data_IF_784584928965
#
_entry.id   IF_784584928965
#
_cell.length_a   1.000
_cell.length_b   1.000
_cell.length_c   1.000
_cell.angle_alpha   90.00
_cell.angle_beta   90.00
_cell.angle_gamma   90.00
#
_symmetry.space_group_name_H-M   'P 1'
#
loop_
_entity.id
_entity.type
_entity.pdbx_description
1 polymer ?
#
# COMPACT_ATOMS: atom_id res chain seq x y z
N UNK A 1 -23.04 -22.57 20.97
CA UNK A 1 -22.36 -22.62 21.89
C UNK A 1 -20.97 -21.72 21.92
N UNK A 2 -20.59 -20.93 23.27
CA UNK A 2 -19.43 -20.24 22.82
C UNK A 2 -18.24 -21.00 21.94
N UNK A 3 -17.91 -22.68 22.71
CA UNK A 3 -17.04 -23.43 21.88
C UNK A 3 -17.42 -23.25 20.26
N UNK A 4 -18.73 -23.32 19.57
CA UNK A 4 -18.82 -23.29 17.89
C UNK A 4 -18.57 -21.95 17.71
N UNK A 5 -18.60 -21.18 18.14
CA UNK A 5 -17.90 -19.56 17.83
C UNK A 5 -16.53 -19.60 17.71
N UNK A 6 -16.07 -20.41 18.99
CA UNK A 6 -14.04 -20.45 18.80
C UNK A 6 -13.82 -21.40 17.52
N UNK A 7 -14.38 -22.12 17.55
CA UNK A 7 -13.58 -23.06 16.60
C UNK A 7 -13.94 -22.64 15.32
N UNK A 8 -15.28 -22.25 14.89
CA UNK A 8 -15.32 -20.84 13.64
C UNK A 8 -14.35 -19.67 13.54
N UNK A 9 -13.99 -19.47 14.26
CA UNK A 9 -13.29 -18.42 14.73
C UNK A 9 -11.46 -18.55 14.26
N UNK A 10 -11.54 -19.81 14.95
CA UNK A 10 -9.95 -20.56 14.42
C UNK A 10 -9.69 -20.88 13.32
N UNK A 11 -10.87 -21.36 12.83
CA UNK A 11 -11.05 -22.08 11.18
C UNK A 11 -11.22 -21.27 10.57
N UNK A 12 -11.80 -20.01 10.16
CA UNK A 12 -11.75 -18.68 9.73
C UNK A 12 -10.08 -18.30 9.34
N UNK A 13 -9.67 -18.02 11.06
CA UNK A 13 -8.43 -17.61 11.14
C UNK A 13 -7.11 -17.93 10.25
N UNK A 14 -7.26 -19.46 10.43
CA UNK A 14 -6.58 -20.54 9.67
C UNK A 14 -6.83 -20.50 8.37
N UNK A 15 -7.91 -20.33 7.59
CA UNK A 15 -8.10 -19.77 5.92
C UNK A 15 -7.28 -18.56 5.82
N UNK A 16 -7.63 -17.52 6.57
CA UNK A 16 -7.22 -16.10 6.13
C UNK A 16 -5.47 -16.01 6.51
N UNK A 17 -5.41 -17.31 7.18
CA UNK A 17 -3.68 -17.06 7.49
C UNK A 17 -3.25 -17.69 6.17
N UNK A 18 -3.76 -18.94 6.10
CA UNK A 18 -3.28 -19.25 4.38
C UNK A 18 -2.99 -18.80 2.84
N UNK A 19 -4.66 -18.47 3.02
CA UNK A 19 -5.05 -17.19 1.99
C UNK A 19 -4.02 -16.31 1.56
N UNK A 20 -3.79 -15.31 2.88
CA UNK A 20 -3.25 -14.47 2.97
C UNK A 20 -1.77 -14.09 3.26
N UNK A 21 -1.41 -14.85 4.27
CA UNK A 21 -0.41 -14.71 5.06
C UNK A 21 1.07 -15.57 4.33
N UNK A 22 0.41 -16.67 3.91
CA UNK A 22 0.82 -17.28 2.65
C UNK A 22 2.06 -16.49 1.21
N UNK A 23 1.27 -15.96 0.58
CA UNK A 23 1.51 -15.30 -0.54
C UNK A 23 1.98 -13.76 -0.15
N UNK A 24 1.72 -12.90 0.92
CA UNK A 24 2.34 -11.92 2.19
C UNK A 24 3.36 -12.36 2.18
N UNK A 25 4.09 -13.29 3.21
CA UNK A 25 5.43 -13.93 3.12
C UNK A 25 6.26 -13.75 1.79
N UNK A 26 6.38 -14.54 0.66
CA UNK A 26 6.56 -14.94 -0.44
C UNK A 26 6.66 -13.35 -1.03
N UNK A 27 6.05 -12.84 -0.86
CA UNK A 27 6.09 -11.39 -1.54
C UNK A 27 6.91 -10.34 -0.09
N UNK A 28 7.18 -10.53 0.50
CA UNK A 28 8.55 -10.37 1.83
C UNK A 28 9.22 -10.72 1.19
N UNK A 29 9.72 -11.94 1.26
CA UNK A 29 10.90 -12.49 0.46
C UNK A 29 11.21 -12.17 -0.85
N UNK A 30 10.52 -12.11 -1.81
CA UNK A 30 10.63 -11.65 -3.31
C UNK A 30 11.27 -10.12 -3.01
N UNK A 31 10.59 -9.28 -2.23
CA UNK A 31 11.34 -7.78 -2.13
C UNK A 31 12.80 -7.63 -1.77
N UNK A 32 12.64 -8.55 -0.30
CA UNK A 32 14.30 -8.83 -0.07
C UNK A 32 15.37 -9.22 -0.92
N UNK A 33 15.11 -10.08 -1.75
CA UNK A 33 16.00 -10.49 -2.91
C UNK A 33 16.07 -9.71 -4.45
N UNK A 34 15.10 -8.52 -4.27
CA UNK A 34 15.12 -7.51 -4.72
C UNK A 34 13.79 -7.55 -6.65
N UNK A 35 13.28 -8.85 -6.29
CA UNK A 35 12.27 -9.27 -7.20
C UNK A 35 10.80 -8.46 -7.08
N UNK A 36 10.82 -7.31 -7.38
CA UNK A 36 10.16 -6.09 -7.51
C UNK A 36 8.72 -6.56 -7.87
N UNK A 37 9.05 -7.26 -8.93
CA UNK A 37 7.96 -7.33 -10.43
C UNK A 37 7.18 -8.91 -9.23
N UNK A 38 7.90 -9.96 -8.82
CA UNK A 38 6.95 -10.93 -8.13
C UNK A 38 6.48 -10.11 -7.10
N UNK A 39 7.16 -8.84 -6.27
CA UNK A 39 6.51 -8.97 -4.94
C UNK A 39 5.44 -7.76 -5.28
N UNK A 40 5.24 -7.17 -6.74
CA UNK A 40 3.29 -6.58 -7.09
C UNK A 40 2.59 -7.83 -7.18
N UNK A 41 3.59 -8.98 -7.90
CA UNK A 41 2.18 -10.30 -8.68
C UNK A 41 1.42 -10.83 -7.64
N UNK A 42 2.49 -10.58 -6.16
CA UNK A 42 1.94 -11.18 -5.00
C UNK A 42 0.85 -10.65 -4.43
N UNK A 43 1.37 -9.26 -3.92
CA UNK A 43 0.40 -8.16 -3.21
C UNK A 43 -0.53 -7.54 -3.64
N UNK A 44 -0.58 -7.30 -5.24
CA UNK A 44 -1.69 -6.41 -5.98
C UNK A 44 -2.93 -7.22 -5.53
N UNK A 45 -3.18 -8.59 -5.68
CA UNK A 45 -4.20 -9.30 -5.68
C UNK A 45 -4.87 -8.92 -4.16
N UNK A 46 -3.56 -8.94 -2.40
CA UNK A 46 -4.38 -8.91 -1.55
C UNK A 46 -4.43 -7.52 -1.00
N UNK A 47 -4.27 -6.51 -1.91
CA UNK A 47 -4.50 -5.30 -1.44
C UNK A 47 -5.81 -4.42 -0.88
N UNK A 48 -7.12 -4.90 -0.86
CA UNK A 48 -8.43 -4.83 0.20
C UNK A 48 -8.10 -5.68 0.86
N UNK A 49 -7.46 -6.96 1.08
CA UNK A 49 -7.75 -8.17 2.13
C UNK A 49 -6.81 -7.59 3.32
N UNK A 50 -5.57 -7.24 2.81
CA UNK A 50 -4.63 -6.70 3.84
C UNK A 50 -5.20 -6.35 5.15
N UNK A 51 -6.45 -5.98 5.04
CA UNK A 51 -7.21 -5.47 5.99
C UNK A 51 -7.30 -6.48 7.43
N UNK A 52 -7.51 -7.86 6.85
CA UNK A 52 -7.21 -8.79 7.33
C UNK A 52 -6.32 -9.46 8.38
N UNK A 53 -5.04 -8.97 8.20
CA UNK A 53 -3.32 -8.92 8.52
C UNK A 53 -2.88 -7.77 9.05
N UNK A 54 -3.09 -8.58 10.33
CA UNK A 54 -2.69 -7.31 11.40
C UNK A 54 -3.77 -6.27 12.20
N UNK A 55 -3.90 -6.16 13.15
CA UNK A 55 -4.92 -5.35 13.60
C UNK A 55 -4.61 -3.83 13.99
N UNK A 56 -3.79 -3.13 13.42
CA UNK A 56 -3.66 -2.01 13.42
C UNK A 56 -3.63 -1.03 11.64
N UNK A 57 -4.43 -0.10 11.72
CA UNK A 57 -4.33 0.46 10.80
C UNK A 57 -2.54 0.83 10.16
N UNK A 58 -1.55 1.39 11.38
CA UNK A 58 -0.43 1.60 11.01
C UNK A 58 0.25 0.01 10.35
N UNK A 59 0.08 -0.77 10.56
CA UNK A 59 0.57 -2.03 9.73
C UNK A 59 0.08 -2.48 8.63
N UNK A 60 -1.10 -2.31 8.61
CA UNK A 60 -1.81 -1.96 6.69
C UNK A 60 -0.74 -1.38 6.15
N UNK A 61 -0.71 0.26 6.41
CA UNK A 61 0.16 1.14 6.18
C UNK A 61 1.42 0.55 5.53
N UNK A 62 2.02 -0.39 6.31
CA UNK A 62 3.25 -0.62 5.93
C UNK A 62 3.35 -1.91 4.34
N UNK A 63 2.56 -2.49 4.75
CA UNK A 63 1.89 -3.71 3.03
C UNK A 63 1.55 -2.43 2.26
N UNK A 64 0.86 -1.25 1.86
CA UNK A 64 0.63 -0.48 1.15
C UNK A 64 1.62 0.44 0.50
N UNK A 65 2.76 0.70 1.45
CA UNK A 65 3.76 1.52 0.77
C UNK A 65 4.94 0.12 0.83
N UNK A 66 4.84 -0.96 1.00
CA UNK A 66 5.69 -1.91 0.10
C UNK A 66 5.56 -2.23 -1.29
N UNK A 67 4.13 -2.71 -1.54
CA UNK A 67 3.19 -2.48 -2.73
C UNK A 67 3.62 -1.57 -4.10
N UNK A 68 3.62 0.30 -3.45
CA UNK A 68 4.19 1.23 -3.93
C UNK A 68 5.25 1.34 -4.68
N UNK A 69 6.19 0.63 -3.38
CA UNK A 69 7.60 0.82 -3.73
C UNK A 69 8.02 -0.14 -4.43
N UNK A 70 7.33 -1.51 -5.03
CA UNK A 70 7.68 -2.90 -5.53
C UNK A 70 7.31 -2.03 -7.17
N UNK A 71 6.04 -1.48 -6.79
CA UNK A 71 5.50 -1.16 -7.97
C UNK A 71 6.34 -0.61 -9.11
N UNK A 72 6.58 0.94 -8.57
CA UNK A 72 7.90 1.77 -8.31
C UNK A 72 9.26 0.82 -9.35
N UNK A 73 9.77 0.48 -8.26
CA UNK A 73 10.95 -0.29 -8.76
C UNK A 73 10.84 -1.38 -9.85
N UNK A 74 9.99 -2.02 -10.05
CA UNK A 74 9.56 -2.90 -11.16
C UNK A 74 9.16 -2.18 -12.16
N UNK A 75 9.44 -0.81 -12.38
CA UNK A 75 8.05 -0.06 -13.72
C UNK A 75 6.61 -0.08 -13.56
N UNK A 76 6.10 -0.84 -12.82
CA UNK A 76 4.86 -0.77 -12.68
C UNK A 76 3.70 0.69 -12.60
N UNK A 77 4.81 1.73 -12.98
CA UNK A 77 4.26 3.11 -12.68
C UNK A 77 2.29 3.15 -12.77
N UNK A 78 2.09 2.18 -13.55
CA UNK A 78 0.03 2.46 -13.53
C UNK A 78 0.03 1.73 -12.22
N UNK A 79 0.06 0.91 -11.96
CA UNK A 79 -0.57 0.50 -10.34
C UNK A 79 0.25 1.82 -9.30
N UNK A 80 1.09 2.11 -9.43
CA UNK A 80 1.66 3.24 -8.66
C UNK A 80 0.83 4.41 -8.39
N UNK A 81 0.66 4.91 -9.74
CA UNK A 81 -0.58 5.88 -9.66
C UNK A 81 -1.75 5.51 -9.34
N UNK A 82 -2.00 4.76 -10.01
CA UNK A 82 -3.80 4.44 -9.15
C UNK A 82 -3.71 4.06 -8.00
N UNK A 83 -2.83 4.01 -6.75
CA UNK A 83 -2.66 3.53 -5.81
C UNK A 83 -2.54 4.78 -5.23
N UNK A 84 -1.99 5.48 -5.64
CA UNK A 84 -1.19 6.89 -4.63
C UNK A 84 -2.34 7.79 -5.16
N UNK A 85 -3.04 7.92 -6.02
CA UNK A 85 -4.35 8.56 -6.34
C UNK A 85 -5.21 8.55 -5.32
N UNK A 86 -5.90 7.22 -5.26
CA UNK A 86 -6.63 6.63 -4.19
C UNK A 86 -6.12 6.80 -2.74
N UNK A 87 -5.38 6.50 -2.47
CA UNK A 87 -4.92 7.09 -1.12
C UNK A 87 -4.78 8.46 -1.09
N UNK A 88 -4.24 9.33 -1.98
CA UNK A 88 -4.28 10.94 -1.56
C UNK A 88 -5.99 11.48 -1.93
N UNK A 89 -6.61 11.01 -2.27
CA UNK A 89 -8.05 11.23 -2.80
C UNK A 89 -8.96 10.84 -0.71
N UNK A 90 -8.86 9.69 -0.43
CA UNK A 90 -9.09 8.75 1.15
C UNK A 90 -8.02 9.74 1.90
N UNK A 91 -6.66 10.33 2.26
CA UNK A 91 -5.99 11.39 3.04
C UNK A 91 -5.54 12.11 2.50
N UNK A 92 -6.51 13.75 2.16
CA UNK A 92 -6.07 14.63 1.87
C UNK A 92 -5.33 15.18 2.49
N UNK A 93 -4.96 14.98 3.75
CA UNK A 93 -3.64 15.64 4.94
C UNK A 93 -2.73 14.85 5.53
N UNK A 94 -2.98 13.46 4.34
CA UNK A 94 -1.03 13.12 4.61
C UNK A 94 -0.31 13.89 3.48
N UNK A 95 0.99 14.69 3.86
CA UNK A 95 1.72 15.01 3.62
C UNK A 95 3.05 13.58 2.23
N UNK A 96 2.51 12.63 3.28
CA UNK A 96 3.52 11.35 2.99
C UNK A 96 2.86 10.88 0.91
N UNK A 97 1.52 10.89 1.70
CA UNK A 97 1.03 10.73 0.39
C UNK A 97 1.22 11.36 -1.21
N UNK A 98 1.06 12.78 -0.86
CA UNK A 98 1.04 13.30 -1.78
C UNK A 98 2.27 13.69 -2.38
N UNK A 99 3.48 13.44 -1.72
CA UNK A 99 4.99 13.56 -2.04
C UNK A 99 5.43 12.43 -2.63
N UNK A 100 4.80 11.06 -2.21
CA UNK A 100 5.06 9.60 -3.44
C UNK A 100 4.25 10.35 -4.31
N UNK A 101 2.78 10.31 -4.50
CA UNK A 101 2.56 10.68 -5.44
C UNK A 101 3.06 11.42 -6.30
N UNK A 102 3.19 12.58 -6.25
CA UNK A 102 4.48 13.78 -7.48
C UNK A 102 5.50 12.97 -7.63
N UNK A 103 6.16 11.81 -6.84
CA UNK A 103 7.16 11.62 -7.41
C UNK A 103 6.73 10.37 -8.48
N UNK A 104 5.48 9.59 -8.56
CA UNK A 104 5.62 8.87 -9.17
C UNK A 104 4.86 9.29 -10.95
N UNK A 105 3.73 10.47 -10.19
CA UNK A 105 3.69 10.82 -11.41
C UNK A 105 4.95 11.93 -12.16
N UNK A 106 5.78 12.62 -11.87
CA UNK A 106 7.07 12.99 -12.60
C UNK A 106 7.92 11.51 -13.31
N UNK A 107 7.99 10.28 -12.31
CA UNK A 107 8.25 9.27 -13.66
C UNK A 107 7.67 9.06 -14.50
N UNK A 108 6.17 9.66 -14.15
CA UNK A 108 5.69 8.81 -15.53
C UNK A 108 5.30 10.23 -16.61
N UNK A 109 6.44 11.19 -16.59
CA UNK A 109 6.63 12.18 -17.24
C UNK A 109 5.31 13.10 -17.15
N UNK A 110 3.80 13.39 -16.22
CA UNK A 110 3.05 13.98 -15.87
C UNK A 110 3.47 15.15 -14.96
N UNK A 111 4.58 16.00 -15.63
CA UNK A 111 4.51 17.05 -15.24
C UNK A 111 3.66 18.28 -13.93
N UNK A 112 2.76 18.68 -14.40
CA UNK A 112 1.99 19.24 -14.61
C UNK A 112 1.06 18.28 -13.52
N UNK A 113 0.97 17.39 -13.05
CA UNK A 113 0.18 16.10 -12.32
C UNK A 113 1.34 16.82 -11.44
N UNK A 114 2.48 16.25 -11.15
CA UNK A 114 3.74 16.18 -10.17
C UNK A 114 3.41 17.92 -9.53
N UNK A 115 3.38 18.99 -10.30
CA UNK A 115 3.55 20.40 -9.81
C UNK A 115 2.63 20.44 -8.61
N UNK A 116 1.43 20.33 -9.26
CA UNK A 116 0.14 19.94 -8.25
C UNK A 116 -0.01 19.31 -7.20
N UNK A 117 0.69 17.73 -7.04
CA UNK A 117 0.78 16.84 -5.77
C UNK A 117 1.38 17.97 -4.81
N UNK A 118 3.17 18.06 -5.40
CA UNK A 118 4.35 18.88 -4.72
C UNK A 118 3.26 20.01 -4.10
N UNK A 119 2.63 21.10 -4.33
CA UNK A 119 2.42 22.02 -3.81
C UNK A 119 1.29 21.87 -2.62
N UNK A 120 0.61 20.70 -3.12
CA UNK A 120 -0.43 20.42 -1.74
C UNK A 120 0.07 19.83 -0.95
N UNK A 121 1.70 18.99 -1.25
CA UNK A 121 2.19 18.33 -0.19
C UNK A 121 2.89 19.53 1.11
N UNK A 122 2.98 20.65 -0.39
CA UNK A 122 3.85 21.96 0.73
C UNK A 122 2.86 22.80 1.77
N UNK A 123 1.88 22.99 0.97
CA UNK A 123 0.43 23.96 1.83
C UNK A 123 0.38 22.98 3.02
N UNK A 124 -0.17 21.95 3.10
CA UNK A 124 0.30 20.73 4.00
C UNK A 124 1.00 21.47 5.47
N UNK A 125 2.36 21.03 5.18
CA UNK A 125 3.00 21.31 5.89
C UNK A 125 3.08 22.85 6.18
N UNK A 126 2.94 24.03 5.38
CA UNK A 126 2.70 24.98 5.71
C UNK A 126 1.55 25.40 6.85
N UNK A 127 0.81 24.71 6.72
CA UNK A 127 -0.31 24.40 7.79
C UNK A 127 -0.33 24.04 8.97
N UNK A 128 0.82 23.24 9.05
CA UNK A 128 1.39 22.32 10.38
C UNK A 128 2.09 23.35 11.51
N UNK A 129 2.57 24.07 10.65
CA UNK A 129 3.92 25.36 11.40
C UNK A 129 3.41 26.60 12.01
N UNK A 130 2.00 26.49 11.66
CA UNK A 130 1.04 27.82 12.78
C UNK A 130 0.48 27.00 13.63
#
# INVERSE_FOLDING_TARGET
>A
SMAAHSAASEGMAATIYGEIGTPLCAALLAYSCGDFERTVELLQPLRYDLRYVGGSVAQQDVFHRLLVSAAVRAGRLDIARSMMSERSADRPSSVWNWRTYARVLATLDDESGAVAAWRKARDLVAGLTL
#
